data_IF_475375107962
#
_entry.id   IF_475375107962
#
_cell.length_a   1.000
_cell.length_b   1.000
_cell.length_c   1.000
_cell.angle_alpha   90.00
_cell.angle_beta   90.00
_cell.angle_gamma   90.00
#
_symmetry.space_group_name_H-M   'P 1'
#
loop_
_entity.id
_entity.type
_entity.pdbx_description
1 polymer ?
#
# COMPACT_ATOMS: atom_id res chain seq x y z
N UNK A 1 21.74 -20.72 1.54
CA UNK A 1 21.81 -19.57 2.36
C UNK A 1 23.14 -18.76 2.66
N UNK A 2 22.84 -17.70 2.16
CA UNK A 2 23.81 -16.62 2.36
C UNK A 2 23.23 -15.66 2.70
N UNK A 3 22.62 -15.26 3.65
CA UNK A 3 22.36 -14.13 4.61
C UNK A 3 22.72 -12.68 4.46
N UNK A 4 22.64 -12.31 3.08
CA UNK A 4 23.19 -10.74 2.93
C UNK A 4 22.51 -9.62 3.74
N UNK A 5 23.08 -9.27 4.90
CA UNK A 5 22.32 -8.04 5.73
C UNK A 5 21.74 -6.86 5.13
N UNK A 6 21.24 -6.12 5.39
CA UNK A 6 20.34 -5.05 4.46
C UNK A 6 21.07 -4.05 4.22
N UNK A 7 21.39 -4.46 2.96
CA UNK A 7 21.75 -3.09 1.52
C UNK A 7 20.92 -2.52 1.85
N UNK A 8 20.77 -1.28 1.90
CA UNK A 8 20.43 -0.04 1.65
C UNK A 8 18.88 -0.40 0.46
N UNK A 9 18.15 -0.73 1.65
CA UNK A 9 16.37 -1.17 1.25
C UNK A 9 15.92 0.01 0.54
N UNK A 10 15.81 -0.03 -0.53
CA UNK A 10 15.35 0.81 -1.70
C UNK A 10 13.99 1.26 -1.11
N UNK A 11 13.79 2.71 -0.95
CA UNK A 11 12.01 2.97 -0.37
C UNK A 11 11.30 2.30 -1.67
N UNK A 12 10.31 2.10 -0.86
CA UNK A 12 9.02 0.97 -1.33
C UNK A 12 8.19 1.65 -1.24
N UNK A 13 7.41 1.33 -2.26
CA UNK A 13 6.31 2.45 -2.54
C UNK A 13 5.02 1.65 -1.61
N UNK A 14 3.86 2.34 -1.27
CA UNK A 14 3.11 2.65 -0.06
C UNK A 14 2.32 1.00 -1.13
N UNK A 15 1.78 1.16 -1.77
CA UNK A 15 1.33 0.28 -2.74
C UNK A 15 1.56 -1.55 -2.43
N UNK A 16 3.14 -1.10 -2.90
CA UNK A 16 4.02 -2.71 -2.90
C UNK A 16 3.80 -3.12 -1.17
N UNK A 17 3.90 -2.23 -0.19
CA UNK A 17 3.48 -2.65 1.10
C UNK A 17 2.12 -3.08 1.71
N UNK A 18 1.41 -2.64 0.82
CA UNK A 18 -0.15 -3.25 1.35
C UNK A 18 -0.62 -3.79 0.42
N UNK A 19 0.35 -4.43 -0.50
CA UNK A 19 -0.35 -5.17 -1.55
C UNK A 19 -1.20 -6.72 -1.26
N UNK A 20 -0.47 -7.38 0.27
CA UNK A 20 -1.97 -8.38 0.61
C UNK A 20 -2.60 -8.00 1.29
N UNK A 21 -3.06 -6.89 1.26
CA UNK A 21 -3.92 -6.25 2.30
C UNK A 21 -5.19 -5.91 1.26
N UNK A 22 -5.20 -6.14 -0.12
CA UNK A 22 -5.86 -5.61 -1.17
C UNK A 22 -7.12 -6.24 -0.91
N UNK A 23 -8.46 -5.85 -0.76
CA UNK A 23 -9.70 -6.37 -0.32
C UNK A 23 -10.25 -5.75 0.98
N UNK A 24 -9.44 -4.57 1.26
CA UNK A 24 -10.08 -4.33 2.61
C UNK A 24 -9.77 -3.28 2.24
N UNK A 25 -10.87 -2.30 2.07
CA UNK A 25 -10.60 -0.66 1.09
C UNK A 25 -10.83 0.07 2.84
N UNK A 26 -11.75 0.34 3.88
CA UNK A 26 -11.44 1.17 4.93
C UNK A 26 -10.49 1.14 5.46
N UNK A 27 -9.54 -0.17 6.00
CA UNK A 27 -8.07 -0.66 6.13
C UNK A 27 -7.03 -0.22 5.43
N UNK A 28 -6.99 -0.07 4.31
CA UNK A 28 -6.22 0.08 3.64
C UNK A 28 -5.41 1.21 3.71
N UNK A 29 -6.90 2.45 3.72
CA UNK A 29 -5.88 3.86 4.26
C UNK A 29 -5.79 3.75 5.46
N UNK A 30 -5.95 3.77 6.95
CA UNK A 30 -5.47 3.80 7.70
C UNK A 30 -4.33 2.82 7.85
N UNK A 31 -3.89 1.69 7.09
CA UNK A 31 -2.96 1.16 6.88
C UNK A 31 -1.68 1.53 6.59
N UNK A 32 -2.20 2.31 5.43
CA UNK A 32 -1.43 3.17 4.59
C UNK A 32 -0.66 4.56 5.36
N UNK A 33 -1.31 5.25 6.14
CA UNK A 33 -1.13 5.64 6.95
C UNK A 33 -0.11 5.48 8.21
N UNK A 34 -0.04 4.56 8.61
CA UNK A 34 0.33 3.81 10.03
C UNK A 34 1.65 3.77 9.07
N UNK A 35 1.88 2.81 7.68
CA UNK A 35 2.92 2.73 6.83
C UNK A 35 3.56 4.04 6.91
N UNK A 36 3.15 4.96 6.30
CA UNK A 36 3.89 6.72 6.20
C UNK A 36 4.42 7.29 7.63
N UNK A 37 3.85 6.87 8.59
CA UNK A 37 4.15 7.28 10.02
C UNK A 37 4.86 6.65 10.58
N UNK A 38 5.83 5.05 9.87
CA UNK A 38 6.69 4.51 10.30
C UNK A 38 8.40 5.54 10.14
N UNK A 39 8.01 6.05 8.93
CA UNK A 39 9.15 7.28 8.74
C UNK A 39 9.17 8.37 9.63
N UNK A 40 10.06 8.71 10.59
CA UNK A 40 10.41 9.64 11.43
C UNK A 40 9.86 10.80 11.05
N UNK A 41 10.68 11.78 9.75
CA UNK A 41 10.23 13.00 9.71
C UNK A 41 8.40 13.01 9.29
N UNK A 42 7.61 12.34 8.84
CA UNK A 42 6.26 12.29 8.64
C UNK A 42 5.69 12.57 10.31
N UNK A 43 6.21 11.37 10.92
CA UNK A 43 5.83 10.99 12.24
C UNK A 43 5.66 12.47 12.70
N UNK A 44 6.85 12.86 13.52
CA UNK A 44 7.24 13.80 13.76
C UNK A 44 6.54 15.09 13.43
N UNK A 45 6.59 14.82 12.35
CA UNK A 45 5.63 16.24 11.72
C UNK A 45 3.76 16.35 11.58
N UNK A 46 3.05 14.81 12.24
CA UNK A 46 1.98 14.73 12.27
C UNK A 46 1.61 14.63 13.88
N UNK A 47 2.48 13.80 14.44
CA UNK A 47 2.36 14.03 16.22
C UNK A 47 2.14 15.62 16.18
N UNK A 48 3.55 16.67 15.75
CA UNK A 48 3.27 17.64 16.16
C UNK A 48 2.05 18.89 16.01
N UNK A 49 1.73 18.38 15.09
CA UNK A 49 0.41 19.28 14.41
C UNK A 49 -0.21 18.68 15.46
N UNK A 50 -1.47 17.45 15.70
CA UNK A 50 -2.11 16.83 16.56
C UNK A 50 -1.64 17.65 18.20
N UNK A 51 -0.96 17.63 18.67
CA UNK A 51 -0.01 18.01 19.88
C UNK A 51 -0.48 19.59 20.19
N UNK A 52 -0.34 20.50 18.70
CA UNK A 52 -0.49 21.58 18.75
C UNK A 52 -2.29 22.13 18.43
N UNK A 53 -2.95 20.83 18.54
CA UNK A 53 -4.32 20.80 18.21
C UNK A 53 -4.96 20.47 19.23
N UNK A 54 -4.11 19.52 20.36
CA UNK A 54 -4.74 19.36 21.49
C UNK A 54 -4.32 20.34 23.02
N UNK A 55 -3.67 21.01 22.52
CA UNK A 55 -2.33 21.57 24.05
C UNK A 55 -4.01 22.81 24.17
N UNK A 56 -4.40 22.80 23.35
CA UNK A 56 -5.21 24.16 24.20
C UNK A 56 -6.42 23.89 25.22
N UNK A 57 -6.65 22.91 24.74
CA UNK A 57 -7.98 21.92 25.65
C UNK A 57 -7.45 20.89 26.38
N UNK A 58 -6.16 20.43 26.59
CA UNK A 58 -5.86 19.31 27.13
C UNK A 58 -3.97 19.40 27.23
N UNK A 59 -3.38 20.50 27.82
CA UNK A 59 -2.15 21.00 28.01
C UNK A 59 -1.19 19.99 28.37
N UNK A 60 -1.52 18.58 29.18
CA UNK A 60 -0.56 17.49 29.57
C UNK A 60 -0.31 16.80 28.73
N UNK A 61 -0.90 16.56 27.47
CA UNK A 61 -0.68 15.94 26.84
C UNK A 61 0.49 16.07 26.01
N UNK A 62 1.64 15.03 25.90
CA UNK A 62 3.15 15.27 24.86
C UNK A 62 2.96 13.91 24.31
N UNK A 63 2.63 14.47 22.82
CA UNK A 63 2.82 13.27 21.31
C UNK A 63 4.20 13.03 21.27
N UNK A 64 5.06 13.97 21.59
CA UNK A 64 6.87 13.51 21.25
C UNK A 64 6.72 12.40 21.81
N UNK A 65 6.10 11.67 23.17
CA UNK A 65 6.55 10.81 23.84
C UNK A 65 6.71 9.44 22.74
N UNK A 66 5.59 9.54 21.37
CA UNK A 66 5.79 8.40 20.71
C UNK A 66 6.32 7.78 20.34
N UNK A 67 6.71 6.73 20.15
CA UNK A 67 8.10 6.62 19.00
C UNK A 67 7.84 4.89 18.33
N UNK A 68 6.69 4.51 18.62
CA UNK A 68 6.63 3.64 17.85
C UNK A 68 4.71 3.72 17.03
N UNK A 69 4.90 3.69 15.75
CA UNK A 69 3.06 3.61 15.59
C UNK A 69 2.76 2.12 14.90
N UNK A 70 1.90 1.62 15.68
CA UNK A 70 1.75 0.37 15.00
C UNK A 70 0.19 0.64 14.21
N UNK A 71 -0.38 -0.38 13.06
CA UNK A 71 -1.36 -0.76 12.42
C UNK A 71 -2.03 -1.82 13.42
N UNK A 72 -3.32 -1.16 13.74
CA UNK A 72 -3.75 -1.72 14.46
C UNK A 72 -3.55 -3.51 14.84
N UNK A 73 -3.60 -3.44 16.54
CA UNK A 73 -3.48 -4.45 17.38
C UNK A 73 -4.93 -5.31 17.06
N UNK A 74 -4.93 -6.86 16.51
CA UNK A 74 -5.93 -7.30 16.23
C UNK A 74 -5.63 -8.13 18.06
N UNK A 75 -6.35 -7.89 19.23
CA UNK A 75 -6.45 -9.13 20.38
C UNK A 75 -7.35 -10.33 20.35
N UNK A 76 -8.64 -10.06 19.45
CA UNK A 76 -9.38 -10.47 19.27
C UNK A 76 -10.85 -10.91 20.20
N UNK A 77 -10.93 -10.07 21.22
CA UNK A 77 -11.97 -9.55 22.01
C UNK A 77 -12.72 -8.48 22.54
N UNK A 78 -11.38 -7.38 21.73
CA UNK A 78 -12.39 -6.07 21.79
C UNK A 78 -12.08 -5.26 20.48
N UNK A 79 -13.05 -4.85 20.38
CA UNK A 79 -12.43 -3.82 18.92
C UNK A 79 -11.07 -3.23 19.19
N UNK A 80 -10.61 -3.43 17.85
CA UNK A 80 -9.31 -3.01 17.81
C UNK A 80 -8.78 -1.82 17.28
N UNK A 81 -8.73 -0.38 17.92
CA UNK A 81 -8.18 0.90 16.93
C UNK A 81 -7.33 0.49 15.78
N UNK A 82 -7.81 1.61 14.85
CA UNK A 82 -6.89 1.14 13.48
C UNK A 82 -5.27 1.63 13.74
N UNK A 83 -4.83 2.51 14.40
CA UNK A 83 -3.59 2.88 14.95
C UNK A 83 -3.32 3.16 15.95
N UNK A 84 -2.18 2.84 16.71
CA UNK A 84 -1.85 2.82 18.66
C UNK A 84 -0.23 3.54 18.18
N UNK A 85 -0.32 4.81 18.54
CA UNK A 85 0.77 5.45 19.19
C UNK A 85 1.55 4.68 20.36
N UNK A 86 2.47 4.28 20.51
CA UNK A 86 3.32 3.83 21.82
C UNK A 86 4.89 4.73 22.03
N UNK A 87 4.64 4.78 23.64
CA UNK A 87 5.45 5.05 24.25
C UNK A 87 6.96 4.75 24.14
N UNK A 88 8.02 4.91 24.73
CA UNK A 88 9.43 3.70 24.81
C UNK A 88 9.44 2.77 25.98
N UNK A 89 7.93 2.87 26.57
CA UNK A 89 7.60 1.97 27.51
C UNK A 89 6.34 0.94 27.16
N UNK A 90 5.91 0.97 25.91
CA UNK A 90 5.26 0.35 25.20
C UNK A 90 3.70 0.92 25.43
N UNK A 91 3.38 2.09 26.24
CA UNK A 91 1.98 2.37 26.21
C UNK A 91 1.10 2.81 25.60
N UNK A 92 0.09 2.75 25.16
CA UNK A 92 -0.65 3.44 24.31
C UNK A 92 -1.11 4.59 24.48
N UNK A 93 -0.27 5.78 24.13
CA UNK A 93 -0.61 7.18 24.52
C UNK A 93 -1.42 7.90 23.39
N UNK A 94 -1.18 7.46 22.46
CA UNK A 94 -1.95 7.67 21.36
C UNK A 94 -3.00 6.43 20.51
N UNK A 95 -4.04 6.74 20.41
CA UNK A 95 -4.92 6.07 19.45
C UNK A 95 -5.69 6.85 18.58
N UNK A 96 -5.68 6.64 17.63
CA UNK A 96 -6.45 6.80 16.16
C UNK A 96 -7.26 5.98 15.88
N UNK A 97 -8.49 6.60 15.59
CA UNK A 97 -9.68 5.62 14.70
C UNK A 97 -10.27 6.58 13.87
N UNK A 98 -9.64 5.88 12.34
CA UNK A 98 -10.77 6.57 11.27
C UNK A 98 -11.68 5.85 10.71
N UNK A 99 -12.56 6.57 10.22
CA UNK A 99 -13.83 6.50 9.48
C UNK A 99 -14.08 6.71 8.13
N UNK A 100 -14.33 5.82 7.03
CA UNK A 100 -15.07 6.62 5.80
C UNK A 100 -16.46 6.60 5.75
N UNK A 101 -17.08 5.57 5.79
CA UNK A 101 -18.78 5.32 5.64
C UNK A 101 -19.00 5.08 6.79
N UNK A 102 -18.65 4.03 7.98
CA UNK A 102 -19.17 3.20 9.06
C UNK A 102 -19.40 4.45 10.14
N UNK A 103 -20.64 4.62 10.70
CA UNK A 103 -20.89 5.50 12.09
C UNK A 103 -19.99 4.74 13.05
N UNK A 104 -19.07 5.99 13.60
CA UNK A 104 -18.49 5.64 15.24
C UNK A 104 -19.47 5.78 15.99
N UNK A 105 -19.85 4.23 16.42
CA UNK A 105 -21.00 4.03 17.77
C UNK A 105 -20.10 4.45 18.97
N UNK A 106 -21.06 5.29 19.67
CA UNK A 106 -21.02 5.85 21.08
C UNK A 106 -20.09 4.43 22.02
N UNK A 107 -20.83 3.44 22.18
CA UNK A 107 -20.08 2.25 22.72
C UNK A 107 -18.58 1.93 22.40
N UNK A 108 -18.31 1.98 20.87
CA UNK A 108 -17.22 1.78 20.70
C UNK A 108 -16.11 3.21 20.83
N UNK A 109 -16.53 4.27 20.93
CA UNK A 109 -15.58 4.88 21.71
C UNK A 109 -15.01 5.05 23.27
N UNK A 110 -16.31 4.63 23.85
CA UNK A 110 -16.27 4.38 25.20
C UNK A 110 -15.02 2.91 25.63
N UNK A 111 -15.72 1.87 24.96
CA UNK A 111 -14.86 1.21 25.03
C UNK A 111 -13.13 1.43 24.66
N UNK A 112 -12.49 2.39 23.84
CA UNK A 112 -11.60 2.62 23.50
C UNK A 112 -10.67 3.68 24.43
N UNK A 113 -11.95 4.70 24.97
CA UNK A 113 -11.28 4.88 25.83
C UNK A 113 -10.79 4.77 27.41
N UNK A 114 -12.37 3.84 27.87
CA UNK A 114 -11.96 2.79 28.85
C UNK A 114 -10.39 2.28 29.00
N UNK A 115 -10.20 1.37 27.67
CA UNK A 115 -8.80 0.67 27.10
C UNK A 115 -7.74 1.36 27.79
N UNK A 116 -7.69 2.37 26.79
CA UNK A 116 -6.81 3.28 27.11
C UNK A 116 -6.22 4.20 28.19
N UNK A 117 -7.27 4.30 29.13
CA UNK A 117 -6.82 5.04 30.69
C UNK A 117 -6.67 3.57 31.64
N UNK A 118 -7.36 2.26 31.28
CA UNK A 118 -6.24 1.31 31.66
C UNK A 118 -4.79 1.27 31.98
N UNK A 119 -4.93 0.89 30.28
CA UNK A 119 -3.58 0.76 29.70
C UNK A 119 -1.99 1.94 29.74
N UNK A 120 -2.83 3.07 29.74
CA UNK A 120 -2.17 4.21 29.98
C UNK A 120 -1.49 4.82 31.93
N UNK A 121 -2.30 3.58 32.55
CA UNK A 121 -2.33 3.44 33.83
C UNK A 121 -2.70 5.07 34.50
N UNK A 122 -3.67 6.27 34.02
CA UNK A 122 -3.75 7.41 34.39
C UNK A 122 -3.00 8.42 33.87
N UNK A 123 -1.66 7.73 33.06
CA UNK A 123 -0.93 8.88 32.54
C UNK A 123 -1.97 9.51 31.22
N UNK A 124 -1.78 10.75 30.84
CA UNK A 124 -2.14 11.59 29.58
C UNK A 124 -2.08 10.86 28.13
N UNK A 125 -3.34 11.04 27.40
CA UNK A 125 -3.40 10.04 26.69
C UNK A 125 -4.00 10.39 25.56
N UNK A 126 -4.20 10.13 23.94
CA UNK A 126 -4.69 10.94 23.11
C UNK A 126 -5.39 10.41 22.15
N UNK A 127 -6.98 10.59 22.56
CA UNK A 127 -8.04 10.03 21.59
C UNK A 127 -8.34 10.54 20.00
N UNK A 128 -7.94 10.18 19.03
CA UNK A 128 -8.08 10.95 17.68
C UNK A 128 -8.99 10.02 16.96
N UNK A 129 -9.94 11.02 16.62
CA UNK A 129 -11.24 10.80 14.90
C UNK A 129 -10.76 11.24 14.15
N UNK A 130 -10.10 10.22 13.29
CA UNK A 130 -10.19 10.83 11.77
C UNK A 130 -11.38 10.63 10.72
N UNK A 131 -11.49 11.48 10.31
CA UNK A 131 -13.01 11.44 9.67
C UNK A 131 -13.11 12.30 8.12
N UNK A 132 -13.96 11.77 7.32
CA UNK A 132 -14.30 12.41 6.09
C UNK A 132 -14.77 14.35 6.62
N UNK A 133 -14.39 15.37 6.04
CA UNK A 133 -14.64 16.77 6.47
C UNK A 133 -15.95 16.61 6.98
N UNK A 134 -17.30 16.48 5.91
CA UNK A 134 -18.51 16.42 6.45
C UNK A 134 -18.83 15.79 7.57
N UNK A 135 -18.06 14.76 7.88
CA UNK A 135 -18.87 13.96 9.64
C UNK A 135 -17.79 14.10 10.69
N UNK A 136 -17.07 15.47 10.29
CA UNK A 136 -16.09 15.57 11.49
C UNK A 136 -16.76 16.11 12.66
N UNK A 137 -17.74 16.68 12.44
CA UNK A 137 -18.96 17.25 13.46
C UNK A 137 -19.91 16.07 14.48
N UNK A 138 -19.97 15.27 13.46
CA UNK A 138 -21.16 14.22 14.22
C UNK A 138 -20.17 13.34 14.95
N UNK A 139 -18.51 13.49 14.33
CA UNK A 139 -17.42 12.71 15.00
C UNK A 139 -17.66 12.90 16.53
N UNK A 140 -16.94 14.42 16.82
CA UNK A 140 -16.94 14.94 17.47
C UNK A 140 -17.66 15.16 18.57
N UNK A 141 -18.89 14.85 18.12
CA UNK A 141 -20.19 15.33 19.06
C UNK A 141 -20.51 13.36 20.07
N UNK A 142 -19.98 12.84 19.16
CA UNK A 142 -19.86 10.86 19.60
C UNK A 142 -18.99 11.16 20.82
N UNK A 143 -17.51 11.45 19.99
CA UNK A 143 -16.18 11.37 20.99
C UNK A 143 -16.18 12.31 22.35
N UNK A 144 -16.62 13.61 22.67
CA UNK A 144 -16.84 14.05 23.85
C UNK A 144 -18.13 13.49 24.37
N UNK A 145 -19.06 13.08 23.50
CA UNK A 145 -20.20 13.07 24.81
C UNK A 145 -19.48 11.59 25.14
N UNK A 146 -18.72 10.78 24.59
CA UNK A 146 -18.18 9.09 25.19
C UNK A 146 -16.78 9.90 26.49
N UNK A 147 -16.36 10.67 25.88
CA UNK A 147 -15.30 11.53 27.11
C UNK A 147 -15.91 11.91 28.23
N UNK A 148 -17.51 12.50 27.93
CA UNK A 148 -18.22 13.27 29.44
C UNK A 148 -18.71 12.30 30.02
N UNK A 149 -19.41 10.56 29.28
CA UNK A 149 -20.20 9.66 30.55
C UNK A 149 -18.99 9.04 30.92
N UNK A 150 -17.63 8.99 30.74
CA UNK A 150 -16.67 8.08 31.53
C UNK A 150 -15.89 9.35 32.60
N UNK A 151 -16.00 10.62 32.80
CA UNK A 151 -15.45 11.68 33.50
C UNK A 151 -14.89 12.24 33.47
N UNK A 152 -14.18 11.95 31.92
CA UNK A 152 -12.95 12.56 31.22
C UNK A 152 -13.05 13.90 31.04
N UNK A 153 -12.03 14.50 30.88
CA UNK A 153 -11.66 15.60 30.27
C UNK A 153 -11.93 15.56 28.77
N UNK A 154 -13.10 16.11 28.35
CA UNK A 154 -13.56 15.90 27.17
C UNK A 154 -12.36 16.24 25.60
N UNK A 155 -11.15 17.39 26.47
CA UNK A 155 -10.23 17.47 25.59
C UNK A 155 -9.41 16.75 24.91
N UNK A 156 -9.50 15.49 25.79
CA UNK A 156 -8.40 14.13 25.26
C UNK A 156 -8.89 13.28 23.82
N UNK A 157 -10.72 13.69 23.61
CA UNK A 157 -10.83 13.53 21.96
C UNK A 157 -10.49 14.53 21.20
N UNK A 158 -10.07 14.67 20.08
CA UNK A 158 -9.49 15.19 18.87
C UNK A 158 -9.99 14.52 17.89
N UNK A 159 -11.18 15.27 17.22
CA UNK A 159 -11.54 14.99 15.88
C UNK A 159 -11.01 15.93 14.87
N UNK A 160 -10.15 14.85 13.43
CA UNK A 160 -9.67 16.10 12.46
C UNK A 160 -10.15 15.09 10.75
N UNK A 161 -9.59 16.18 10.21
CA UNK A 161 -10.56 15.70 8.39
C UNK A 161 -9.42 14.59 8.14
N UNK A 162 -9.53 13.92 7.29
CA UNK A 162 -8.47 12.93 6.49
C UNK A 162 -7.62 14.49 5.31
N UNK A 163 -8.58 15.24 4.54
CA UNK A 163 -7.59 16.15 4.13
C UNK A 163 -6.75 16.94 5.36
N UNK A 164 -6.64 17.37 7.05
CA UNK A 164 -5.80 18.35 7.12
C UNK A 164 -4.71 17.35 7.84
N UNK A 165 -5.01 15.47 7.78
CA UNK A 165 -4.02 15.07 8.06
C UNK A 165 -3.18 14.31 6.56
N UNK A 166 -3.63 14.43 5.63
CA UNK A 166 -3.04 14.47 4.12
C UNK A 166 -2.14 15.74 4.19
N UNK A 167 -2.75 16.78 4.00
CA UNK A 167 -1.58 18.09 4.04
C UNK A 167 -0.14 18.39 4.74
N UNK A 168 -0.84 17.89 6.38
CA UNK A 168 0.53 17.44 7.33
C UNK A 168 1.91 16.26 6.49
N UNK A 169 1.53 15.12 6.43
CA UNK A 169 2.04 14.27 5.69
C UNK A 169 2.68 15.02 4.17
N UNK A 170 2.08 14.98 3.13
CA UNK A 170 2.45 15.70 2.15
C UNK A 170 3.91 16.88 2.17
N UNK A 171 3.29 17.95 3.39
CA UNK A 171 4.22 18.81 3.51
C UNK A 171 6.16 18.42 4.25
N UNK A 172 5.62 17.19 4.82
CA UNK A 172 6.56 16.31 5.60
C UNK A 172 7.23 15.70 4.16
N UNK A 173 6.02 14.87 3.85
CA UNK A 173 6.84 14.26 2.54
C UNK A 173 8.13 14.74 1.46
N UNK A 174 7.04 15.97 1.40
CA UNK A 174 7.89 16.65 0.33
C UNK A 174 9.57 17.20 0.89
N UNK A 175 9.64 17.32 1.65
CA UNK A 175 11.07 17.36 2.53
C UNK A 175 11.66 16.39 2.17
N UNK A 176 11.67 15.35 2.14
CA UNK A 176 12.08 13.77 1.72
C UNK A 176 12.56 13.60 0.60
N UNK A 177 13.58 12.41 0.12
CA UNK A 177 14.28 12.72 -1.26
C UNK A 177 12.78 12.15 -2.49
N UNK A 178 13.63 13.04 -3.39
CA UNK A 178 12.36 13.19 -4.58
C UNK A 178 12.56 12.26 -5.76
N UNK A 179 11.31 11.98 -6.34
CA UNK A 179 11.48 10.17 -7.67
C UNK A 179 9.95 10.13 -7.19
N UNK A 180 9.84 8.60 -8.06
CA UNK A 180 8.93 7.61 -8.25
C UNK A 180 8.44 7.01 -6.98
N UNK A 181 9.48 6.57 -6.60
CA UNK A 181 9.92 5.88 -5.10
C UNK A 181 10.38 6.78 -4.10
N UNK A 182 9.71 8.19 -3.98
CA UNK A 182 9.41 8.95 -2.93
C UNK A 182 8.22 8.55 -1.85
N UNK A 183 8.40 8.96 -0.59
CA UNK A 183 7.78 9.40 -0.02
C UNK A 183 6.42 10.05 -0.02
N UNK A 184 6.73 11.15 -1.31
CA UNK A 184 5.94 12.12 -1.85
C UNK A 184 4.90 11.51 -2.64
N UNK A 185 5.34 10.86 -3.48
CA UNK A 185 4.79 9.81 -4.03
C UNK A 185 3.69 8.93 -3.51
N UNK A 186 4.17 8.58 -2.12
CA UNK A 186 3.32 7.39 -1.68
C UNK A 186 1.97 8.44 -0.89
N UNK A 187 2.63 9.51 -0.22
CA UNK A 187 1.77 10.12 0.26
C UNK A 187 0.37 10.85 -0.45
N UNK A 188 0.88 11.02 -1.71
CA UNK A 188 -0.43 11.21 -3.03
C UNK A 188 -0.93 10.53 -3.44
N UNK A 189 -0.39 8.97 -2.98
CA UNK A 189 -1.48 7.76 -3.32
C UNK A 189 -2.47 7.65 -2.18
N UNK A 190 -1.84 7.77 -0.85
CA UNK A 190 -2.73 7.75 0.08
C UNK A 190 -4.22 9.06 0.37
N UNK A 191 -4.07 10.12 -0.39
CA UNK A 191 -4.17 11.40 -0.71
C UNK A 191 -5.49 10.65 -1.77
N UNK A 192 -5.10 10.02 -2.60
CA UNK A 192 -6.01 9.68 -3.75
C UNK A 192 -6.93 8.37 -3.30
N UNK A 193 -6.34 7.71 -2.42
CA UNK A 193 -7.02 6.58 -2.16
C UNK A 193 -8.15 7.38 -1.10
N UNK A 194 -8.26 7.92 -0.49
CA UNK A 194 -8.87 8.50 0.40
C UNK A 194 -10.16 9.33 -0.35
N UNK A 195 -9.58 10.67 -1.32
CA UNK A 195 -10.29 10.73 -2.09
C UNK A 195 -11.59 10.19 -2.77
N UNK A 196 -11.11 9.37 -3.35
CA UNK A 196 -11.63 8.37 -3.87
C UNK A 196 -12.70 7.70 -2.66
N UNK A 197 -12.68 7.23 -1.89
CA UNK A 197 -13.70 7.33 -0.61
C UNK A 197 -14.62 7.88 -0.34
N UNK A 198 -13.98 8.80 -0.11
CA UNK A 198 -14.58 10.41 0.19
C UNK A 198 -16.17 10.62 -1.06
N UNK A 199 -15.59 10.46 -2.16
CA UNK A 199 -16.06 11.27 -3.12
C UNK A 199 -16.80 10.12 -4.47
N UNK A 200 -16.58 9.00 -4.05
CA UNK A 200 -17.26 7.70 -4.70
C UNK A 200 -18.94 7.47 -4.30
N UNK A 201 -18.93 7.92 -2.76
CA UNK A 201 -20.24 7.20 -2.20
C UNK A 201 -20.56 5.10 -2.70
N UNK A 202 -19.20 4.77 -3.12
CA UNK A 202 -19.06 3.71 -3.16
C UNK A 202 -19.40 2.62 -2.28
N UNK A 203 -20.50 2.04 -1.98
CA UNK A 203 -20.75 0.85 -0.82
C UNK A 203 -19.46 0.28 -1.10
N UNK A 204 -18.88 -0.47 0.06
CA UNK A 204 -17.55 -1.81 0.29
C UNK A 204 -18.50 -2.53 -0.33
N UNK A 205 -17.53 -3.14 -1.51
CA UNK A 205 -17.77 -4.68 -1.78
C UNK A 205 -18.37 -5.77 -0.43
N UNK A 206 -19.57 -5.97 -0.05
CA UNK A 206 -19.91 -6.59 0.83
C UNK A 206 -19.63 -7.51 1.37
N UNK A 207 -18.24 -8.54 1.20
CA UNK A 207 -18.29 -9.85 0.86
C UNK A 207 -17.21 -9.85 1.71
N UNK A 208 -17.19 -10.19 3.04
CA UNK A 208 -16.09 -10.49 3.68
C UNK A 208 -15.49 -11.92 3.52
N UNK A 209 -15.49 -12.67 2.53
CA UNK A 209 -15.14 -13.47 1.96
C UNK A 209 -13.94 -13.17 1.82
N UNK A 210 -12.35 -13.31 2.07
CA UNK A 210 -11.07 -13.26 1.42
C UNK A 210 -10.77 -13.87 0.65
N UNK A 211 -11.53 -15.29 0.54
CA UNK A 211 -10.91 -15.74 -0.65
C UNK A 211 -11.55 -15.90 -1.78
N UNK A 212 -12.71 -14.62 -1.96
CA UNK A 212 -13.23 -14.34 -3.72
C UNK A 212 -13.14 -13.22 -3.84
N UNK A 213 -11.63 -12.82 -3.00
CA UNK A 213 -11.13 -11.40 -3.59
C UNK A 213 -10.09 -11.76 -4.88
N UNK A 214 -9.79 -12.91 -4.48
CA UNK A 214 -8.97 -13.34 -5.47
C UNK A 214 -9.15 -13.48 -6.54
N UNK A 215 -10.39 -14.68 -6.52
CA UNK A 215 -11.32 -15.25 -7.51
C UNK A 215 -11.89 -14.09 -8.02
N UNK A 216 -12.33 -12.96 -7.69
CA UNK A 216 -12.62 -11.93 -8.64
C UNK A 216 -11.98 -10.97 -8.68
N UNK A 217 -10.29 -11.24 -8.79
CA UNK A 217 -9.36 -10.04 -9.45
C UNK A 217 -9.39 -8.91 -10.13
N UNK A 218 -11.05 -8.26 -10.29
CA UNK A 218 -11.90 -6.97 -11.26
C UNK A 218 -10.53 -5.95 -10.62
N UNK A 219 -10.28 -5.47 -9.74
CA UNK A 219 -9.61 -4.56 -9.09
C UNK A 219 -8.33 -4.88 -9.79
N UNK A 220 -7.19 -5.42 -10.25
CA UNK A 220 -6.69 -5.77 -11.16
C UNK A 220 -6.21 -5.63 -12.71
N UNK A 221 -7.61 -6.31 -13.32
CA UNK A 221 -7.47 -6.26 -14.53
C UNK A 221 -8.15 -4.78 -14.85
N UNK A 222 -7.95 -3.80 -14.51
CA UNK A 222 -8.21 -2.30 -15.19
C UNK A 222 -6.99 -2.07 -15.10
N UNK A 223 -5.89 -2.89 -14.58
CA UNK A 223 -4.28 -2.22 -14.63
C UNK A 223 -3.36 -3.25 -15.95
N UNK A 224 -4.05 -4.84 -15.02
CA UNK A 224 -2.73 -5.95 -16.40
C UNK A 224 -3.60 -5.54 -17.65
N UNK A 225 -5.00 -5.45 -17.68
CA UNK A 225 -5.70 -5.27 -19.09
C UNK A 225 -5.04 -4.24 -20.24
N UNK A 226 -4.84 -3.09 -19.47
CA UNK A 226 -4.38 -1.88 -20.59
C UNK A 226 -2.94 -2.00 -20.52
N UNK A 227 -2.43 -2.68 -19.48
CA UNK A 227 -0.66 -2.32 -19.50
C UNK A 227 -0.10 -3.44 -20.91
N UNK A 228 -1.33 -4.87 -20.60
CA UNK A 228 -0.96 -5.85 -21.42
C UNK A 228 -1.31 -5.47 -23.07
N UNK A 229 -2.56 -4.56 -23.48
CA UNK A 229 -2.80 -4.38 -24.66
C UNK A 229 -1.90 -2.97 -24.98
N UNK A 230 -0.99 -2.27 -24.11
CA UNK A 230 -0.34 -1.14 -24.95
C UNK A 230 1.08 -2.14 -25.08
N UNK A 231 1.40 -2.94 -23.94
CA UNK A 231 2.46 -4.16 -24.83
C UNK A 231 2.72 -4.42 -25.82
N UNK A 232 1.53 -5.42 -26.22
CA UNK A 232 1.53 -6.05 -27.09
C UNK A 232 1.49 -5.22 -28.67
N UNK A 233 0.75 -3.70 -28.40
CA UNK A 233 1.15 -2.35 -29.38
C UNK A 233 2.51 -1.87 -29.48
N UNK A 234 3.15 -2.10 -28.74
CA UNK A 234 4.56 -1.58 -28.89
C UNK A 234 5.12 -2.46 -29.63
N UNK A 235 5.16 -4.27 -29.21
CA UNK A 235 5.66 -5.11 -29.43
C UNK A 235 5.58 -5.90 -30.47
N UNK A 236 4.34 -5.30 -31.60
CA UNK A 236 3.16 -5.91 -32.49
C UNK A 236 2.99 -7.42 -32.43
N UNK A 237 3.05 -7.99 -30.87
CA UNK A 237 2.46 -9.68 -31.10
C UNK A 237 1.22 -9.84 -31.53
N UNK A 238 1.02 -10.95 -32.05
CA UNK A 238 -0.70 -10.65 -32.65
C UNK A 238 -1.03 -12.00 -31.92
N UNK A 239 -0.91 -12.38 -30.69
CA UNK A 239 -1.22 -13.87 -30.12
C UNK A 239 -1.45 -13.44 -28.77
N UNK A 240 -2.72 -13.19 -28.48
CA UNK A 240 -3.13 -13.01 -27.20
C UNK A 240 -3.80 -14.52 -26.86
N UNK A 241 -2.87 -15.05 -25.85
CA UNK A 241 -3.74 -16.26 -25.19
C UNK A 241 -4.10 -15.87 -23.94
N UNK A 242 -5.79 -15.81 -23.93
CA UNK A 242 -6.30 -14.98 -22.25
C UNK A 242 -6.08 -16.83 -21.73
N UNK A 243 -4.73 -17.06 -20.33
CA UNK A 243 -5.33 -18.05 -19.50
C UNK A 243 -6.79 -17.63 -18.99
N UNK A 244 -7.65 -18.55 -18.88
CA UNK A 244 -8.62 -18.69 -18.09
C UNK A 244 -8.06 -19.44 -16.88
N UNK A 245 -9.16 -18.80 -15.51
CA UNK A 245 -8.82 -19.19 -14.42
C UNK A 245 -7.68 -20.69 -14.30
N UNK A 246 -6.44 -20.34 -13.95
CA UNK A 246 -5.76 -21.55 -14.04
C UNK A 246 -6.16 -22.44 -12.51
N UNK A 247 -6.63 -23.62 -12.38
CA UNK A 247 -6.88 -24.21 -11.09
C UNK A 247 -5.50 -24.27 -9.63
N UNK A 248 -4.64 -24.03 -10.22
CA UNK A 248 -3.46 -24.04 -9.54
C UNK A 248 -3.38 -22.53 -8.95
N UNK A 249 -4.46 -21.07 -8.65
CA UNK A 249 -4.40 -20.58 -7.73
C UNK A 249 -4.01 -19.23 -8.15
N UNK A 250 -3.30 -19.08 -9.47
CA UNK A 250 -2.87 -18.00 -10.57
C UNK A 250 -3.80 -17.24 -10.63
N UNK A 251 -3.79 -16.02 -10.56
CA UNK A 251 -4.58 -15.19 -11.16
C UNK A 251 -4.54 -15.30 -12.48
N UNK A 252 -5.80 -14.25 -13.40
CA UNK A 252 -4.96 -13.95 -15.01
C UNK A 252 -4.10 -13.18 -15.06
N UNK A 253 -3.21 -14.16 -15.99
CA UNK A 253 -1.85 -14.09 -16.60
C UNK A 253 -2.35 -13.47 -18.31
N UNK A 254 -1.42 -12.65 -18.79
CA UNK A 254 -1.66 -12.38 -20.29
C UNK A 254 -0.27 -12.80 -20.65
N UNK A 255 -0.41 -13.54 -21.90
CA UNK A 255 1.13 -14.64 -21.74
C UNK A 255 1.41 -13.52 -23.65
N UNK A 256 2.45 -13.36 -23.51
CA UNK A 256 3.61 -12.43 -25.06
C UNK A 256 4.66 -13.96 -25.57
N UNK A 257 3.70 -14.38 -26.40
CA UNK A 257 4.76 -15.08 -27.33
C UNK A 257 6.16 -14.31 -27.94
N UNK A 258 7.38 -14.28 -27.18
CA UNK A 258 8.52 -14.18 -27.72
C UNK A 258 8.74 -15.27 -28.95
N UNK A 259 9.67 -14.47 -30.58
CA UNK A 259 10.14 -15.57 -31.14
C UNK A 259 11.37 -16.90 -31.06
N UNK A 260 11.63 -16.63 -29.78
CA UNK A 260 12.86 -17.62 -29.51
C UNK A 260 12.15 -18.30 -28.21
N UNK A 261 10.67 -18.75 -28.20
CA UNK A 261 10.43 -19.42 -27.43
C UNK A 261 10.21 -19.24 -26.11
N UNK A 262 10.43 -18.08 -25.74
CA UNK A 262 10.37 -17.47 -24.28
C UNK A 262 8.75 -16.89 -24.62
N UNK A 263 8.27 -17.17 -22.88
CA UNK A 263 7.21 -16.29 -22.85
C UNK A 263 7.23 -15.49 -21.36
N UNK A 264 6.72 -14.38 -21.89
CA UNK A 264 6.61 -13.20 -20.44
C UNK A 264 4.92 -13.35 -20.13
N UNK A 265 4.83 -13.28 -18.96
CA UNK A 265 3.20 -13.09 -18.80
C UNK A 265 3.23 -12.25 -17.08
N UNK A 266 2.37 -11.08 -17.47
CA UNK A 266 1.67 -9.92 -16.74
C UNK A 266 0.80 -10.53 -16.07
N UNK A 267 0.28 -10.27 -13.95
CA UNK A 267 -0.95 -10.60 -13.54
C UNK A 267 -0.19 -10.66 -12.30
N UNK A 268 -1.42 -10.89 -11.17
CA UNK A 268 -1.45 -10.90 -9.81
C UNK A 268 -0.87 -12.39 -9.29
N UNK A 269 -0.02 -12.51 -8.33
CA UNK A 269 0.39 -13.81 -7.79
C UNK A 269 0.54 -13.52 -6.33
N UNK A 270 -1.08 -14.45 -5.46
CA UNK A 270 -1.00 -14.73 -4.12
C UNK A 270 -0.36 -14.80 -3.54
N UNK A 271 0.65 -15.71 -3.97
CA UNK A 271 2.16 -16.59 -2.80
C UNK A 271 2.75 -15.75 -2.55
N UNK A 272 2.81 -14.33 -3.65
CA UNK A 272 3.86 -13.61 -3.48
C UNK A 272 3.63 -12.57 -3.11
N UNK A 273 2.53 -11.37 -2.97
CA UNK A 273 1.74 -10.52 -2.16
C UNK A 273 2.47 -10.79 -0.84
N UNK A 274 2.08 -11.53 -0.24
CA UNK A 274 2.84 -11.96 1.08
C UNK A 274 3.95 -11.75 1.81
N UNK A 275 4.73 -11.38 0.25
CA UNK A 275 6.80 -11.19 0.58
C UNK A 275 6.33 -9.73 0.63
N UNK A 276 5.63 -9.35 0.68
CA UNK A 276 5.60 -7.55 0.89
C UNK A 276 6.37 -6.76 -0.75
N UNK A 277 6.27 -6.88 -1.67
CA UNK A 277 7.08 -7.05 -3.17
C UNK A 277 5.88 -6.38 -4.07
N UNK A 278 4.81 -6.11 -3.83
CA UNK A 278 3.32 -6.12 -4.38
C UNK A 278 2.81 -7.09 -4.85
N UNK A 279 1.37 -6.55 -5.54
CA UNK A 279 0.53 -8.17 -6.27
C UNK A 279 0.89 -8.45 -7.35
N UNK A 280 1.38 -7.20 -8.30
CA UNK A 280 1.57 -8.07 -9.85
C UNK A 280 2.91 -8.04 -9.88
N UNK A 281 2.88 -8.83 -11.26
CA UNK A 281 4.65 -9.53 -11.19
C UNK A 281 4.28 -10.01 -12.35
N UNK A 282 5.63 -9.88 -13.21
CA UNK A 282 6.03 -10.27 -14.36
C UNK A 282 7.04 -11.56 -14.27
N UNK A 283 6.08 -12.97 -14.87
CA UNK A 283 6.77 -13.73 -14.68
C UNK A 283 7.68 -14.07 -16.12
N UNK A 284 8.51 -14.78 -16.39
CA UNK A 284 9.33 -14.84 -17.54
C UNK A 284 9.02 -16.52 -17.64
N UNK A 285 8.84 -17.32 -18.71
CA UNK A 285 9.10 -18.75 -18.68
C UNK A 285 9.79 -19.01 -20.17
N UNK A 286 9.85 -20.61 -20.08
CA UNK A 286 9.50 -20.83 -21.81
C UNK A 286 8.67 -21.65 -22.21
N UNK A 287 8.19 -21.48 -23.23
CA UNK A 287 6.85 -22.08 -23.85
C UNK A 287 6.65 -23.75 -23.76
N UNK A 288 6.36 -24.39 -22.70
CA UNK A 288 6.21 -25.88 -22.49
C UNK A 288 6.55 -26.94 -24.02
N UNK A 289 6.68 -26.21 -24.73
CA UNK A 289 6.99 -27.00 -26.42
C UNK A 289 8.20 -26.31 -27.18
N UNK A 290 9.33 -25.64 -26.19
CA UNK A 290 10.17 -25.05 -26.86
C UNK A 290 11.91 -25.29 -26.27
N UNK A 291 12.49 -26.33 -27.06
CA UNK A 291 13.48 -26.97 -26.54
C UNK A 291 14.57 -25.82 -26.52
N UNK A 292 15.31 -25.04 -25.42
CA UNK A 292 16.05 -23.89 -25.29
C UNK A 292 15.74 -22.49 -24.59
N UNK A 293 15.04 -22.97 -23.64
CA UNK A 293 15.05 -22.16 -22.16
C UNK A 293 16.63 -21.20 -22.09
N UNK A 294 16.43 -20.23 -22.48
CA UNK A 294 17.88 -20.09 -21.61
C UNK A 294 17.41 -19.11 -20.41
N UNK A 295 16.80 -19.88 -19.31
CA UNK A 295 16.13 -19.41 -18.54
C UNK A 295 16.92 -18.54 -17.32
N UNK A 296 18.07 -19.02 -17.19
CA UNK A 296 19.20 -19.13 -16.44
C UNK A 296 20.18 -17.96 -17.06
N UNK A 297 19.78 -17.58 -17.87
CA UNK A 297 20.77 -16.59 -18.66
C UNK A 297 19.76 -15.18 -18.64
N UNK A 298 18.38 -15.02 -18.28
CA UNK A 298 18.10 -14.72 -18.01
C UNK A 298 17.46 -14.21 -16.57
N UNK A 299 17.31 -14.74 -15.52
CA UNK A 299 17.95 -14.67 -14.11
C UNK A 299 19.52 -13.96 -14.39
N UNK A 300 20.04 -14.47 -14.30
CA UNK A 300 21.59 -14.30 -14.59
C UNK A 300 21.99 -12.68 -15.02
N UNK A 301 21.09 -12.19 -16.13
CA UNK A 301 21.03 -10.77 -16.69
C UNK A 301 20.40 -10.00 -15.71
N UNK A 302 19.14 -10.40 -15.41
CA UNK A 302 18.25 -9.27 -14.69
C UNK A 302 18.94 -8.72 -13.02
N UNK A 303 19.40 -10.53 -12.38
CA UNK A 303 20.61 -10.57 -11.38
C UNK A 303 21.76 -9.09 -11.31
N UNK A 304 22.17 -9.35 -12.40
CA UNK A 304 23.35 -8.24 -12.66
C UNK A 304 22.70 -6.97 -13.12
N UNK A 305 21.75 -6.71 -13.25
CA UNK A 305 21.19 -5.29 -13.12
C UNK A 305 21.11 -4.68 -11.64
N UNK A 306 21.05 -5.42 -11.09
CA UNK A 306 21.41 -5.11 -9.53
C UNK A 306 19.68 -3.42 -8.94
N UNK A 307 18.29 -4.93 -8.55
CA UNK A 307 17.56 -3.45 -8.06
C UNK A 307 16.13 -4.58 -8.25
N UNK A 308 16.14 -6.09 -8.94
CA UNK A 308 15.16 -6.49 -8.89
C UNK A 308 15.26 -7.55 -7.64
N UNK A 309 13.94 -8.15 -6.98
CA UNK A 309 13.90 -9.15 -6.04
C UNK A 309 13.59 -10.08 -6.74
N UNK A 310 14.26 -11.04 -7.64
CA UNK A 310 13.64 -12.46 -8.23
C UNK A 310 13.32 -13.42 -7.44
N UNK A 311 12.26 -13.65 -7.96
CA UNK A 311 11.73 -15.45 -7.59
C UNK A 311 11.62 -16.76 -8.80
N UNK A 312 12.23 -18.05 -8.30
CA UNK A 312 11.86 -18.76 -9.18
C UNK A 312 10.78 -19.48 -8.71
N UNK A 313 9.90 -19.92 -9.51
CA UNK A 313 8.97 -21.00 -9.36
C UNK A 313 8.53 -21.68 -10.53
N UNK A 314 8.09 -22.90 -10.43
CA UNK A 314 7.78 -23.78 -11.90
C UNK A 314 8.68 -23.95 -12.88
N UNK A 315 9.81 -22.99 -12.93
CA UNK A 315 10.57 -22.94 -13.73
C UNK A 315 10.69 -21.75 -14.66
N UNK A 316 9.79 -21.05 -13.92
CA UNK A 316 10.17 -19.47 -14.49
C UNK A 316 11.14 -18.52 -13.78
N UNK A 317 10.74 -17.34 -13.85
CA UNK A 317 11.47 -16.60 -13.22
C UNK A 317 10.64 -15.07 -12.90
N UNK A 318 10.23 -14.59 -12.11
CA UNK A 318 9.68 -14.42 -11.04
C UNK A 318 9.97 -12.58 -10.73
N UNK A 319 9.45 -11.75 -11.15
CA UNK A 319 9.32 -10.39 -10.95
C UNK A 319 8.94 -9.59 -10.48
N UNK A 320 8.68 -8.38 -9.55
CA UNK A 320 7.78 -7.79 -8.91
C UNK A 320 7.55 -6.72 -9.24
N UNK A 321 6.55 -6.37 -9.84
CA UNK A 321 6.04 -5.08 -10.31
C UNK A 321 5.77 -4.03 -9.48
N UNK A 322 6.40 -2.79 -9.19
CA UNK A 322 6.07 -1.99 -8.25
C UNK A 322 4.86 -0.70 -8.53
N UNK A 323 3.66 -0.70 -8.05
CA UNK A 323 2.84 -0.24 -8.36
C UNK A 323 3.53 1.65 -8.60
N UNK A 324 3.70 2.30 -9.56
CA UNK A 324 4.25 3.67 -8.96
C UNK A 324 2.75 4.43 -10.21
N UNK A 325 2.65 5.33 -9.28
CA UNK A 325 1.50 6.30 -10.05
C UNK A 325 -0.25 6.54 -9.56
N UNK A 326 -0.62 7.23 -9.34
CA UNK A 326 -1.73 8.11 -9.06
C UNK A 326 -3.39 7.65 -9.20
N UNK A 327 -3.28 7.30 -10.30
CA UNK A 327 -4.69 7.19 -11.63
C UNK A 327 -4.47 6.91 -12.65
N UNK A 328 -5.39 6.14 -13.61
CA UNK A 328 -5.98 6.02 -14.86
C UNK A 328 -4.43 5.85 -15.40
N UNK A 329 -3.94 6.19 -16.24
CA UNK A 329 -3.24 6.02 -17.48
C UNK A 329 -1.69 5.99 -17.52
N UNK A 330 -1.50 6.97 -16.38
CA UNK A 330 -0.03 6.69 -14.99
C UNK A 330 0.44 5.47 -14.94
N UNK A 331 -0.72 5.30 -14.07
CA UNK A 331 -0.40 3.70 -13.38
C UNK A 331 0.34 2.69 -14.15
N UNK A 332 -0.87 2.22 -15.83
CA UNK A 332 -0.66 1.65 -16.68
C UNK A 332 0.73 2.01 -17.47
N UNK A 333 1.11 3.05 -17.42
CA UNK A 333 2.41 3.71 -18.34
C UNK A 333 3.72 3.30 -17.29
N UNK A 334 3.17 3.36 -15.88
CA UNK A 334 4.46 3.20 -15.19
C UNK A 334 4.53 1.40 -15.30
N UNK A 335 3.62 0.37 -15.02
CA UNK A 335 3.48 -0.86 -15.38
C UNK A 335 4.37 -1.34 -16.56
N UNK A 336 3.89 -0.59 -17.73
CA UNK A 336 4.25 -0.97 -18.85
C UNK A 336 5.83 -0.41 -19.11
N UNK A 337 5.86 0.43 -18.85
CA UNK A 337 7.85 1.15 -18.40
C UNK A 337 8.36 0.21 -17.79
N UNK A 338 7.92 -0.71 -16.78
CA UNK A 338 8.81 -1.52 -15.89
C UNK A 338 8.79 -2.89 -16.65
N UNK A 339 7.52 -3.53 -16.82
CA UNK A 339 7.94 -4.32 -17.80
C UNK A 339 8.72 -4.35 -18.95
N UNK A 340 8.90 -3.23 -19.85
CA UNK A 340 9.50 -2.98 -21.07
C UNK A 340 11.22 -3.24 -20.50
N UNK A 341 11.46 -2.32 -19.40
CA UNK A 341 12.85 -2.37 -18.98
C UNK A 341 13.19 -3.62 -18.21
N UNK A 342 12.35 -5.22 -17.73
CA UNK A 342 12.30 -5.99 -17.14
C UNK A 342 12.58 -6.79 -18.30
N UNK A 343 11.88 -6.39 -19.63
CA UNK A 343 12.42 -7.53 -20.62
C UNK A 343 13.46 -7.03 -21.62
N UNK A 344 13.91 -5.68 -21.57
CA UNK A 344 14.84 -5.30 -22.41
C UNK A 344 16.18 -5.87 -21.49
N UNK A 345 16.15 -6.23 -20.41
CA UNK A 345 17.28 -6.43 -19.50
C UNK A 345 17.29 -7.93 -19.53
N UNK A 346 16.40 -8.84 -19.49
CA UNK A 346 16.16 -10.01 -18.53
C UNK A 346 16.18 -10.70 -20.24
N UNK A 347 15.82 -10.24 -21.54
CA UNK A 347 15.82 -11.29 -22.81
C UNK A 347 17.10 -10.67 -23.84
N UNK A 348 17.44 -11.38 -24.14
CA UNK A 348 19.30 -11.48 -25.33
C UNK A 348 18.73 -9.74 -26.42
N UNK A 349 19.50 -9.34 -26.53
CA UNK A 349 19.81 -8.29 -27.25
C UNK A 349 19.96 -8.46 -28.80
N UNK A 350 19.97 -9.87 -28.90
CA UNK A 350 19.72 -10.44 -30.49
C UNK A 350 17.97 -10.14 -31.21
N UNK A 351 17.59 -9.61 -30.26
CA UNK A 351 16.50 -9.70 -31.07
C UNK A 351 15.34 -8.07 -30.99
N UNK A 352 16.47 -7.19 -31.25
CA UNK A 352 15.98 -5.97 -32.26
C UNK A 352 15.54 -5.20 -31.55
N UNK A 353 15.72 -5.03 -29.97
CA UNK A 353 15.12 -4.13 -28.87
C UNK A 353 16.72 -3.32 -28.89
N UNK A 354 17.43 -2.82 -29.46
CA UNK A 354 18.39 -1.45 -29.37
C UNK A 354 17.81 -1.08 -30.21
N UNK A 355 16.50 -0.07 -29.89
CA UNK A 355 16.43 1.34 -30.71
C UNK A 355 17.66 1.89 -30.18
N UNK A 356 18.61 2.81 -30.88
CA UNK A 356 19.61 3.57 -30.65
C UNK A 356 18.29 4.84 -29.47
N UNK A 357 19.16 5.47 -28.38
CA UNK A 357 18.45 7.05 -28.26
C UNK A 357 18.14 7.75 -29.45
N UNK A 358 17.32 8.04 -29.55
CA UNK A 358 17.39 9.20 -30.34
C UNK A 358 17.45 10.29 -29.94
N UNK A 359 18.62 10.79 -31.00
CA UNK A 359 19.62 11.94 -30.31
C UNK A 359 18.40 12.98 -30.24
N UNK A 360 18.75 13.51 -28.86
CA UNK A 360 18.54 14.74 -28.44
C UNK A 360 19.11 16.35 -29.57
N UNK A 361 18.56 16.77 -30.23
CA UNK A 361 19.30 18.05 -30.58
C UNK A 361 20.03 19.14 -29.34
#
# INVERSE_FOLDING_TARGET
MTDSGPQDAKHRTLLGRLAWRAGLDEPLATDALAVLLEEPAIRVAVLNDLEARFRPRYPDIDLRRVVDVLPRMFDGVHGSPDIVGCDDQGRPILVIEAKFDSPLRREQAISYLQLQERDTKGEPFAFVLLMPKYRVKAASDVGRDAAHELGMNEGVVLTVSWQEILDVVEAAAATLQSGTRSYGADAEQLRDLVEYRTHAGLEPPTSTNTDDIWDTSLPFYVIVNPATRRLDEIRGTKRYLRQGIDSSGFGPFHYVAEPVGLLYALGPHRAFASHGLGPLWVRIGGSPRADGRDIDGVRSRLARHGGWVLRDDWGYVWVPIDIEGLRDEDLVDGVVDQVQDILRVGLPSSLGLDEEPIGAP
#
